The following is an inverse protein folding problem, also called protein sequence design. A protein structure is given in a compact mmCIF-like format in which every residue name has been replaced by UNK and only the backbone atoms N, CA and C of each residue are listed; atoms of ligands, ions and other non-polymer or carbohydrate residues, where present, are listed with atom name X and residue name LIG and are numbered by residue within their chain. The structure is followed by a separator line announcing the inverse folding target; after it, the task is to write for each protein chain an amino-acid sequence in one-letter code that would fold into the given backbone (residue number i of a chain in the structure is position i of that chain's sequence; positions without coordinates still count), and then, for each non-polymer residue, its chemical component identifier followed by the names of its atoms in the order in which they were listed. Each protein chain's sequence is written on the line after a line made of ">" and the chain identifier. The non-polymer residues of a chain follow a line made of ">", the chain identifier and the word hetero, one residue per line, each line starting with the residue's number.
data_IF_058289831058
#
_entry.id   IF_058289831058
#
_cell.length_a   1.000
_cell.length_b   1.000
_cell.length_c   1.000
_cell.angle_alpha   90.00
_cell.angle_beta   90.00
_cell.angle_gamma   90.00
#
_symmetry.space_group_name_H-M   'P 1'
#
loop_
_entity.id
_entity.type
_entity.pdbx_description
1 polymer ?
#
# COMPACT_ATOMS: atom_id res chain seq x y z
N UNK A 1 -6.83 14.42 -13.91
CA UNK A 1 -6.69 14.89 -12.27
C UNK A 1 -5.24 15.20 -12.35
N UNK A 2 -4.11 15.02 -12.59
CA UNK A 2 -2.99 14.39 -11.75
C UNK A 2 -2.21 15.86 -12.08
N UNK A 3 -2.55 16.43 -12.64
CA UNK A 3 -1.57 18.21 -12.85
C UNK A 3 -2.35 19.17 -11.65
N UNK A 4 -3.38 19.32 -11.76
CA UNK A 4 -4.25 19.80 -10.46
C UNK A 4 -3.63 19.37 -9.44
N UNK A 5 -3.94 18.26 -8.80
CA UNK A 5 -3.53 17.49 -7.84
C UNK A 5 -2.24 17.62 -7.22
N UNK A 6 -1.40 17.43 -8.43
CA UNK A 6 -0.01 18.13 -7.95
C UNK A 6 0.31 19.08 -7.80
N UNK A 7 -0.39 20.19 -8.38
CA UNK A 7 -0.16 21.59 -8.30
C UNK A 7 -0.33 22.19 -7.18
N UNK A 8 -1.69 21.48 -6.42
CA UNK A 8 -1.77 21.86 -4.78
C UNK A 8 -0.71 20.89 -3.96
N UNK A 9 -0.90 19.76 -4.04
CA UNK A 9 0.23 18.79 -3.18
C UNK A 9 1.67 19.74 -2.91
N UNK A 10 2.25 19.81 -4.10
CA UNK A 10 3.34 20.73 -4.01
C UNK A 10 3.45 22.15 -3.19
N UNK A 11 2.64 22.83 -3.06
CA UNK A 11 2.76 24.34 -2.64
C UNK A 11 2.40 23.69 -0.94
N UNK A 12 1.89 22.67 -0.52
CA UNK A 12 1.28 22.63 0.52
C UNK A 12 2.99 21.80 1.10
N UNK A 13 3.90 20.73 0.59
CA UNK A 13 4.45 20.41 0.83
C UNK A 13 5.56 20.97 1.20
N UNK A 14 5.37 22.39 0.17
CA UNK A 14 7.39 23.32 0.05
C UNK A 14 6.83 23.88 0.95
N UNK A 15 5.48 24.78 1.55
CA UNK A 15 4.86 25.34 2.59
C UNK A 15 5.20 24.75 3.89
N UNK A 16 4.90 23.56 4.37
CA UNK A 16 5.52 22.50 5.64
C UNK A 16 6.70 22.33 5.41
N UNK A 17 7.54 22.36 4.66
CA UNK A 17 8.82 22.32 5.23
C UNK A 17 9.62 23.89 4.75
N UNK A 18 8.88 25.14 4.68
CA UNK A 18 9.20 26.38 4.83
C UNK A 18 9.04 26.76 6.14
N UNK A 19 7.90 26.66 6.54
CA UNK A 19 7.48 26.96 8.20
C UNK A 19 8.03 25.95 9.64
N UNK A 20 8.60 24.71 8.98
CA UNK A 20 9.30 23.44 9.77
C UNK A 20 10.57 24.01 10.08
N UNK A 21 11.51 25.00 8.95
CA UNK A 21 12.70 24.62 9.49
C UNK A 21 13.50 26.20 8.53
N UNK A 22 12.82 26.85 8.79
CA UNK A 22 12.90 28.46 8.27
C UNK A 22 14.11 28.73 7.34
N UNK A 23 13.61 28.08 6.12
CA UNK A 23 14.57 27.98 5.24
C UNK A 23 16.10 27.27 5.45
N UNK A 24 15.83 26.52 6.17
CA UNK A 24 17.40 25.31 6.48
C UNK A 24 17.51 24.53 5.92
N UNK A 25 15.98 23.71 5.57
CA UNK A 25 15.87 22.77 4.26
C UNK A 25 14.83 23.40 3.43
N UNK A 26 15.32 22.88 1.86
CA UNK A 26 14.11 23.15 0.81
C UNK A 26 14.12 22.26 -0.21
N UNK A 27 12.66 21.59 -0.99
CA UNK A 27 12.37 20.73 -1.82
C UNK A 27 12.61 21.54 -2.88
N UNK A 28 13.83 20.61 -3.87
CA UNK A 28 13.97 21.35 -4.93
C UNK A 28 13.28 19.78 -6.09
N UNK A 29 12.30 20.32 -7.17
CA UNK A 29 11.69 19.12 -7.62
C UNK A 29 12.02 19.42 -9.28
N UNK A 30 12.46 17.98 -9.49
CA UNK A 30 12.29 17.51 -11.07
C UNK A 30 11.54 17.12 -11.72
N UNK A 31 11.41 17.82 -13.04
CA UNK A 31 10.32 17.03 -13.44
C UNK A 31 10.58 15.71 -14.31
N UNK A 32 9.67 14.47 -14.19
CA UNK A 32 10.25 13.73 -14.84
C UNK A 32 8.80 12.90 -15.62
N UNK A 33 8.65 12.33 -16.52
CA UNK A 33 7.89 11.98 -17.48
C UNK A 33 7.79 10.71 -17.27
N UNK A 34 6.00 10.45 -16.93
CA UNK A 34 5.34 8.73 -17.36
C UNK A 34 4.04 9.13 -17.75
N UNK A 35 2.91 8.07 -18.31
CA UNK A 35 2.19 8.34 -18.69
C UNK A 35 1.88 8.90 -19.92
N UNK A 36 0.65 9.45 -19.98
CA UNK A 36 -0.16 10.07 -21.41
C UNK A 36 0.91 11.51 -22.02
N UNK A 37 1.45 12.51 -20.73
CA UNK A 37 2.80 13.30 -21.12
C UNK A 37 3.62 13.05 -21.52
N UNK A 38 4.04 11.89 -21.43
CA UNK A 38 5.03 11.19 -21.75
C UNK A 38 5.17 10.47 -23.01
N UNK A 39 4.25 9.96 -23.23
CA UNK A 39 3.72 9.34 -24.80
C UNK A 39 3.61 10.63 -25.62
N UNK A 40 3.28 11.67 -25.36
CA UNK A 40 2.53 13.06 -26.42
C UNK A 40 4.21 14.00 -26.65
N UNK A 41 5.19 14.07 -26.03
CA UNK A 41 6.29 14.30 -25.75
C UNK A 41 7.58 13.09 -26.38
N UNK A 42 7.42 12.30 -26.13
CA UNK A 42 8.55 11.16 -26.52
C UNK A 42 8.18 10.06 -27.49
N UNK A 43 6.86 9.77 -27.49
CA UNK A 43 6.49 8.83 -28.25
C UNK A 43 6.44 7.37 -27.07
N UNK A 44 6.91 7.46 -25.82
CA UNK A 44 7.16 6.66 -24.86
C UNK A 44 6.34 6.40 -23.26
N UNK A 45 5.46 5.89 -23.06
CA UNK A 45 4.94 5.62 -22.16
C UNK A 45 5.50 5.87 -20.47
N UNK A 46 6.55 5.43 -20.81
CA UNK A 46 7.67 5.26 -19.43
C UNK A 46 8.79 5.45 -20.38
N UNK A 47 9.92 6.65 -20.50
CA UNK A 47 10.91 6.81 -20.90
C UNK A 47 11.97 6.41 -20.19
N UNK A 48 13.16 5.42 -20.13
CA UNK A 48 14.07 5.14 -19.79
C UNK A 48 14.64 6.25 -18.64
N UNK A 49 14.89 7.37 -19.25
CA UNK A 49 15.31 8.82 -19.03
C UNK A 49 14.83 8.62 -17.14
N UNK A 50 13.17 8.38 -17.26
CA UNK A 50 12.63 8.09 -15.74
C UNK A 50 12.70 7.57 -15.02
N UNK A 51 13.16 6.34 -15.37
CA UNK A 51 13.78 5.28 -14.45
C UNK A 51 15.16 5.77 -14.29
N UNK A 52 16.37 6.02 -14.85
CA UNK A 52 17.64 6.09 -14.52
C UNK A 52 17.49 7.58 -13.34
N UNK A 53 16.47 8.82 -14.05
CA UNK A 53 16.02 9.89 -12.96
C UNK A 53 16.00 8.96 -11.32
N UNK A 54 15.49 8.42 -11.41
CA UNK A 54 14.33 8.01 -10.12
C UNK A 54 15.52 6.96 -9.48
N UNK A 55 16.89 6.45 -10.17
CA UNK A 55 17.87 5.21 -9.60
C UNK A 55 18.52 6.59 -8.79
N UNK A 56 18.69 7.55 -9.99
CA UNK A 56 19.67 8.54 -9.17
C UNK A 56 19.62 9.39 -8.29
N UNK A 57 18.48 9.78 -7.99
CA UNK A 57 17.43 10.77 -6.92
C UNK A 57 16.87 9.73 -5.91
N UNK A 58 16.79 8.49 -6.28
CA UNK A 58 16.23 8.07 -5.12
C UNK A 58 14.90 8.08 -4.61
N UNK A 59 14.53 8.90 -4.37
CA UNK A 59 12.85 9.34 -4.19
C UNK A 59 12.49 10.47 -4.97
N UNK A 60 10.70 10.08 -5.47
CA UNK A 60 10.40 10.58 -6.05
C UNK A 60 8.55 10.55 -5.71
N UNK A 61 8.11 11.36 -5.88
CA UNK A 61 5.75 11.20 -5.72
C UNK A 61 5.39 11.33 -6.83
N UNK A 62 4.71 10.96 -7.42
CA UNK A 62 4.08 11.40 -8.54
C UNK A 62 2.25 11.06 -8.46
N UNK A 63 1.65 11.38 -9.37
CA UNK A 63 0.17 11.42 -9.03
C UNK A 63 -0.30 10.05 -9.35
N UNK A 64 -1.67 10.05 -10.15
CA UNK A 64 -1.94 9.14 -11.15
C UNK A 64 -1.75 8.97 -12.42
N UNK A 65 -1.34 8.02 -12.93
CA UNK A 65 -1.29 7.08 -14.16
C UNK A 65 -2.15 6.42 -14.83
N UNK A 66 -2.57 6.58 -15.72
CA UNK A 66 -3.37 5.87 -16.41
C UNK A 66 -2.45 4.44 -17.54
N UNK A 67 -2.89 3.54 -17.63
CA UNK A 67 -2.21 2.64 -18.30
C UNK A 67 -3.29 2.43 -19.52
N UNK A 68 -2.91 2.71 -20.98
CA UNK A 68 -3.86 2.75 -21.79
C UNK A 68 -4.51 1.25 -22.10
N UNK A 69 -5.56 1.41 -22.43
CA UNK A 69 -6.44 -0.04 -22.45
C UNK A 69 -5.99 0.00 -24.12
N UNK A 70 -5.49 -1.71 -24.27
CA UNK A 70 -5.21 -2.51 -25.41
C UNK A 70 -4.02 -2.32 -25.98
N UNK A 71 -3.70 -3.30 -26.51
CA UNK A 71 -1.97 -3.49 -27.26
C UNK A 71 -1.10 -4.21 -26.49
N UNK A 72 -1.18 -5.04 -25.28
CA UNK A 72 -0.68 -5.58 -24.15
C UNK A 72 0.04 -4.81 -23.53
N UNK A 73 0.18 -3.29 -23.61
CA UNK A 73 0.97 -2.63 -22.43
C UNK A 73 0.61 -2.89 -20.93
N UNK A 74 1.53 -3.22 -20.10
CA UNK A 74 1.49 -3.60 -18.99
C UNK A 74 1.35 -1.98 -18.01
N UNK A 75 0.82 -2.48 -16.67
CA UNK A 75 0.23 -0.89 -16.03
C UNK A 75 1.93 -0.42 -15.39
N UNK A 76 1.53 0.84 -16.29
CA UNK A 76 3.32 2.03 -15.75
C UNK A 76 3.06 1.44 -14.25
N UNK A 77 2.75 1.55 -13.44
CA UNK A 77 2.55 1.60 -11.97
C UNK A 77 3.68 0.06 -11.64
N UNK A 78 3.09 -1.14 -12.13
CA UNK A 78 3.63 -2.59 -12.17
C UNK A 78 5.13 -1.85 -12.86
N UNK A 79 5.13 -1.57 -13.92
CA UNK A 79 6.67 -1.20 -13.99
C UNK A 79 7.84 -0.35 -13.62
N UNK A 80 7.12 0.63 -12.82
CA UNK A 80 8.15 1.14 -12.11
C UNK A 80 8.68 0.59 -10.87
N UNK A 81 7.76 0.01 -10.28
CA UNK A 81 7.51 -1.18 -9.42
C UNK A 81 8.77 -2.56 -9.57
N UNK A 82 8.72 -3.16 -10.62
CA UNK A 82 9.85 -4.14 -11.09
C UNK A 82 10.81 -3.69 -11.50
N UNK A 83 10.85 -2.81 -11.92
CA UNK A 83 12.13 -2.50 -12.89
C UNK A 83 13.21 -1.30 -11.84
N UNK A 84 12.41 -1.09 -10.61
CA UNK A 84 13.25 -0.52 -9.91
C UNK A 84 13.37 -1.06 -8.35
N UNK A 85 12.88 -2.05 -8.37
CA UNK A 85 12.54 -3.46 -7.07
C UNK A 85 12.28 -3.04 -6.17
N UNK A 86 10.91 -2.24 -6.10
CA UNK A 86 10.52 -1.35 -4.98
C UNK A 86 9.65 -2.80 -4.60
N UNK A 87 10.07 -3.32 -4.02
CA UNK A 87 9.25 -4.72 -3.22
C UNK A 87 7.87 -4.34 -2.39
N UNK A 88 8.59 -3.13 -1.98
CA UNK A 88 7.12 -2.95 -0.70
C UNK A 88 6.36 -1.72 -0.93
N UNK A 89 5.01 -2.62 -1.19
CA UNK A 89 4.07 -1.37 -1.35
C UNK A 89 3.27 -0.93 0.06
N UNK A 90 3.55 -0.31 0.44
CA UNK A 90 3.38 0.83 2.07
C UNK A 90 1.87 1.83 1.77
N UNK A 91 0.95 0.83 2.34
CA UNK A 91 -0.29 1.67 2.70
C UNK A 91 -1.17 1.57 3.59
N UNK A 92 -0.69 3.49 4.78
CA UNK A 92 -1.40 3.52 5.75
C UNK A 92 -2.67 3.77 5.97
N UNK A 93 -3.81 3.37 6.60
CA UNK A 93 -5.02 3.79 6.67
C UNK A 93 -5.51 3.86 8.17
N UNK A 94 -5.83 5.07 8.20
CA UNK A 94 -6.48 5.71 9.49
C UNK A 94 -7.35 6.90 9.30
N UNK A 95 -7.98 6.94 9.98
CA UNK A 95 -9.06 7.96 10.31
C UNK A 95 -8.94 9.29 10.31
N UNK A 96 -9.60 10.12 9.77
CA UNK A 96 -9.85 11.95 10.20
C UNK A 96 -11.07 12.06 10.60
N UNK A 97 -10.72 12.77 11.92
CA UNK A 97 -11.84 12.75 12.75
C UNK A 97 -13.08 14.06 11.94
N UNK A 98 -14.39 13.61 11.77
CA UNK A 98 -15.25 14.24 10.85
C UNK A 98 -15.01 14.10 9.55
N UNK A 99 -14.56 13.16 9.22
CA UNK A 99 -14.70 12.33 7.04
C UNK A 99 -15.57 11.64 7.17
N UNK A 100 -16.98 11.48 6.57
CA UNK A 100 -17.89 10.36 6.21
C UNK A 100 -17.59 9.21 5.93
N UNK A 101 -17.75 8.63 6.75
CA UNK A 101 -17.49 7.06 6.94
C UNK A 101 -18.73 6.26 6.69
N UNK A 102 -18.90 4.74 5.87
CA UNK A 102 -19.51 4.05 5.68
C UNK A 102 -19.93 3.22 7.20
N UNK A 103 -19.04 2.76 7.97
CA UNK A 103 -18.66 2.18 9.08
C UNK A 103 -19.18 3.17 10.52
N UNK A 104 -19.49 2.75 11.31
CA UNK A 104 -20.22 3.37 12.78
C UNK A 104 -18.92 3.44 13.79
N UNK A 105 -17.41 3.19 13.74
CA UNK A 105 -16.67 3.61 14.44
C UNK A 105 -15.35 3.47 13.83
N UNK A 106 -15.42 4.29 12.82
CA UNK A 106 -14.04 4.55 12.00
C UNK A 106 -12.73 4.82 12.50
N UNK A 107 -12.71 5.40 13.90
CA UNK A 107 -11.65 5.94 14.47
C UNK A 107 -10.95 4.94 15.41
N UNK A 108 -11.46 3.35 15.29
CA UNK A 108 -10.79 2.15 15.57
C UNK A 108 -10.13 1.42 14.89
N UNK A 109 -10.15 2.71 13.03
CA UNK A 109 -9.04 1.57 12.35
C UNK A 109 -7.96 2.82 11.74
N UNK A 110 -7.13 2.08 12.30
CA UNK A 110 -5.26 2.60 11.80
C UNK A 110 -4.51 1.00 11.64
N UNK A 111 -4.43 0.70 10.62
CA UNK A 111 -3.76 0.12 10.54
C UNK A 111 -2.37 0.38 9.37
N UNK A 112 -1.69 -0.80 8.92
CA UNK A 112 -0.48 0.12 8.24
C UNK A 112 -0.24 -1.24 6.91
N UNK A 113 -0.92 -1.49 5.82
CA UNK A 113 -0.46 -2.16 4.83
C UNK A 113 0.73 -2.41 4.27
N UNK A 114 1.61 -3.41 4.43
CA UNK A 114 2.92 -3.88 3.96
C UNK A 114 2.21 -5.21 2.72
N UNK A 115 1.82 -4.37 1.34
CA UNK A 115 1.90 -5.47 0.18
C UNK A 115 2.61 -5.77 -0.45
N UNK A 116 3.12 -7.18 -0.62
CA UNK A 116 4.20 -7.21 -1.41
C UNK A 116 3.62 -7.06 -2.64
N UNK A 117 5.01 -6.66 -3.75
CA UNK A 117 4.63 -5.66 -4.91
C UNK A 117 5.65 -6.02 -6.27
N UNK A 118 6.26 -7.29 -6.80
CA UNK A 118 6.80 -7.74 -7.19
C UNK A 118 6.08 -8.85 -8.11
N UNK A 119 5.83 -9.91 -7.27
CA UNK A 119 5.31 -10.65 -7.55
C UNK A 119 3.82 -11.41 -7.51
N UNK A 120 3.67 -12.45 -6.98
CA UNK A 120 2.18 -12.99 -7.47
C UNK A 120 0.94 -13.16 -8.75
N UNK A 121 0.16 -12.99 -9.01
CA UNK A 121 -0.60 -12.57 -10.28
C UNK A 121 -0.14 -11.49 -10.86
N UNK A 122 0.40 -10.45 -10.36
CA UNK A 122 1.03 -9.09 -10.82
C UNK A 122 1.96 -9.48 -11.30
N UNK A 123 2.89 -10.20 -11.44
CA UNK A 123 4.03 -10.74 -12.47
C UNK A 123 3.31 -10.82 -13.65
N UNK A 124 1.85 -11.30 -14.27
CA UNK A 124 1.85 -11.23 -15.44
C UNK A 124 1.96 -11.88 -16.20
N UNK A 125 2.36 -13.41 -15.70
CA UNK A 125 2.55 -14.56 -16.29
C UNK A 125 0.95 -15.03 -16.53
N UNK A 126 1.02 -15.19 -18.01
CA UNK A 126 -0.99 -15.43 -18.50
C UNK A 126 -0.71 -15.55 -19.73
N UNK A 127 -1.44 -16.25 -20.23
CA UNK A 127 -2.13 -16.92 -21.78
C UNK A 127 -3.60 -16.97 -21.97
N UNK A 128 -4.32 -16.15 -22.66
CA UNK A 128 -5.56 -16.35 -23.20
C UNK A 128 -5.95 -17.24 -24.20
N UNK A 129 -7.15 -17.95 -23.94
CA UNK A 129 -7.72 -19.10 -24.26
C UNK A 129 -7.69 -18.41 -26.33
N UNK A 130 -7.48 -20.32 -26.06
CA UNK A 130 -7.27 -20.20 -27.93
C UNK A 130 -6.12 -19.66 -28.78
N UNK A 131 -4.79 -19.57 -28.05
CA UNK A 131 -3.82 -19.10 -28.32
C UNK A 131 -3.10 -20.52 -28.42
N UNK A 132 -1.87 -20.09 -29.43
CA UNK A 132 -0.75 -21.86 -29.40
C UNK A 132 -0.22 -21.75 -28.05
N UNK A 133 0.10 -20.49 -27.71
CA UNK A 133 0.91 -20.57 -26.07
C UNK A 133 0.25 -21.27 -24.73
N UNK A 134 -1.02 -20.96 -24.88
CA UNK A 134 -2.09 -21.67 -23.98
C UNK A 134 -1.85 -23.03 -24.44
N UNK A 135 -2.01 -23.54 -25.68
CA UNK A 135 -2.54 -24.77 -25.53
C UNK A 135 -1.01 -25.27 -25.04
N UNK A 136 0.24 -24.99 -25.52
CA UNK A 136 1.42 -25.28 -24.86
C UNK A 136 1.38 -25.65 -23.65
N UNK A 137 0.76 -24.49 -22.85
CA UNK A 137 1.11 -24.98 -21.10
C UNK A 137 -0.33 -25.72 -20.93
N UNK A 138 -1.63 -25.75 -21.56
CA UNK A 138 -1.78 -26.93 -20.95
C UNK A 138 -2.11 -28.25 -21.27
N UNK A 139 -1.31 -28.45 -22.51
CA UNK A 139 -0.82 -29.87 -22.66
C UNK A 139 0.70 -30.30 -21.73
N UNK A 140 1.58 -29.20 -21.62
CA UNK A 140 2.66 -29.88 -20.64
C UNK A 140 2.00 -30.16 -19.00
N UNK A 141 0.72 -29.37 -18.41
CA UNK A 141 0.48 -29.42 -17.48
C UNK A 141 -0.49 -30.60 -17.46
N UNK A 142 -0.77 -31.28 -18.67
CA UNK A 142 -1.88 -32.42 -18.34
C UNK A 142 -0.82 -33.71 -18.08
N UNK A 143 0.11 -33.86 -19.59
CA UNK A 143 0.73 -34.67 -20.28
C UNK A 143 1.98 -35.14 -19.57
N UNK A 144 2.69 -34.22 -19.33
CA UNK A 144 4.16 -33.93 -18.27
C UNK A 144 3.81 -34.13 -16.34
N UNK A 145 2.78 -32.73 -16.25
CA UNK A 145 2.88 -32.88 -14.43
C UNK A 145 1.66 -33.09 -14.05
N UNK A 146 0.74 -34.47 -15.30
CA UNK A 146 -0.15 -35.24 -15.03
C UNK A 146 -1.69 -33.92 -14.08
N UNK A 147 -1.52 -33.12 -14.39
CA UNK A 147 -2.59 -32.13 -14.14
C UNK A 147 -4.35 -32.49 -14.89
N UNK A 148 -5.42 -32.91 -14.20
CA UNK A 148 -6.64 -33.42 -14.56
C UNK A 148 -7.79 -32.39 -13.92
N UNK A 149 -7.27 -31.40 -13.33
CA UNK A 149 -8.16 -30.68 -13.22
C UNK A 149 -8.28 -29.30 -13.86
N UNK A 150 -8.08 -29.38 -15.26
CA UNK A 150 -8.59 -28.12 -16.04
C UNK A 150 -9.41 -28.73 -16.74
N UNK A 151 -10.93 -27.94 -15.96
CA UNK A 151 -12.02 -28.72 -16.65
C UNK A 151 -12.29 -28.54 -17.87
N UNK A 152 -12.17 -27.28 -18.95
CA UNK A 152 -12.55 -26.86 -19.98
C UNK A 152 -11.07 -26.51 -21.17
N UNK A 153 -10.49 -27.26 -21.15
CA UNK A 153 -8.79 -27.49 -21.70
C UNK A 153 -9.10 -26.12 -22.74
N UNK A 154 -10.37 -26.69 -23.51
CA UNK A 154 -10.17 -25.82 -24.62
C UNK A 154 -10.67 -24.31 -24.89
N UNK A 155 -10.96 -23.96 -23.74
CA UNK A 155 -11.42 -22.86 -23.46
C UNK A 155 -10.88 -22.01 -22.26
N UNK A 156 -10.03 -22.53 -21.55
CA UNK A 156 -9.30 -22.10 -20.64
C UNK A 156 -8.13 -21.02 -21.16
N UNK A 157 -8.14 -19.71 -20.22
CA UNK A 157 -7.08 -19.05 -20.04
C UNK A 157 -6.31 -19.83 -19.00
N UNK A 158 -5.13 -19.61 -18.97
CA UNK A 158 -4.18 -19.88 -17.93
C UNK A 158 -2.71 -18.73 -17.32
N UNK A 159 -3.23 -18.82 -15.57
CA UNK A 159 -2.62 -17.54 -15.52
C UNK A 159 -1.69 -18.22 -14.03
N UNK A 160 -0.49 -17.81 -14.15
CA UNK A 160 0.61 -18.27 -12.88
C UNK A 160 1.14 -17.03 -11.82
N UNK A 161 0.96 -17.74 -10.66
CA UNK A 161 1.03 -16.99 -9.26
C UNK A 161 2.35 -17.81 -8.96
N UNK A 162 3.52 -17.00 -9.09
CA UNK A 162 4.84 -17.30 -8.33
C UNK A 162 4.58 -16.22 -6.93
N UNK A 163 5.26 -17.33 -5.98
CA UNK A 163 5.92 -16.49 -4.89
C UNK A 163 7.12 -17.01 -4.29
N UNK A 164 8.14 -16.39 -3.86
CA UNK A 164 9.05 -16.56 -3.71
C UNK A 164 9.38 -16.85 -2.04
N UNK A 165 10.06 -17.32 -1.26
CA UNK A 165 10.97 -17.04 -0.03
C UNK A 165 11.22 -15.75 0.25
N UNK A 166 12.34 -15.58 -0.66
CA UNK A 166 13.12 -14.40 -0.60
C UNK A 166 12.23 -12.79 -0.93
N UNK A 167 11.21 -12.96 -1.97
CA UNK A 167 9.79 -11.92 -1.90
C UNK A 167 9.60 -11.72 -0.08
N UNK A 168 8.88 -12.96 -0.29
CA UNK A 168 8.13 -13.27 1.22
C UNK A 168 8.88 -13.01 2.61
N UNK A 169 9.98 -13.44 2.92
CA UNK A 169 10.84 -12.78 3.66
C UNK A 169 11.19 -11.44 4.03
N UNK A 170 11.89 -11.14 2.48
CA UNK A 170 11.54 -9.38 2.31
C UNK A 170 10.91 -8.41 2.85
N UNK A 171 9.52 -8.57 2.25
CA UNK A 171 8.21 -7.89 2.38
C UNK A 171 8.14 -7.60 4.14
N UNK A 172 7.71 -9.30 5.00
CA UNK A 172 7.59 -9.49 6.41
C UNK A 172 8.98 -8.69 7.45
N UNK A 173 10.17 -9.14 6.78
CA UNK A 173 11.43 -8.14 7.57
C UNK A 173 10.75 -6.99 7.73
N UNK A 174 11.09 -6.54 6.84
CA UNK A 174 10.82 -5.08 6.32
C UNK A 174 9.16 -4.26 6.81
N UNK A 175 8.34 -5.07 7.56
CA UNK A 175 6.76 -5.00 8.17
C UNK A 175 6.89 -4.98 9.61
N UNK A 176 8.37 -6.07 10.20
CA UNK A 176 8.49 -5.88 11.41
C UNK A 176 9.32 -5.10 11.60
N UNK A 177 10.56 -4.85 10.99
CA UNK A 177 11.25 -3.62 11.35
C UNK A 177 10.17 -2.11 11.42
N UNK A 178 9.59 -2.10 10.40
CA UNK A 178 8.42 -0.72 10.40
C UNK A 178 7.73 -0.97 12.18
N UNK A 179 7.29 -1.90 12.45
CA UNK A 179 6.51 -2.27 13.71
C UNK A 179 7.37 -2.04 14.63
N UNK A 180 8.44 -2.13 14.98
CA UNK A 180 9.32 -1.84 16.25
C UNK A 180 9.83 -0.54 16.23
N UNK A 181 10.09 0.11 14.85
CA UNK A 181 10.73 1.39 14.67
C UNK A 181 9.33 2.35 15.04
N UNK A 182 7.90 1.81 14.75
CA UNK A 182 7.27 2.72 15.05
C UNK A 182 6.00 2.73 16.34
N UNK A 183 6.00 1.67 17.26
CA UNK A 183 6.16 1.13 18.09
C UNK A 183 4.40 0.33 17.75
N UNK A 184 4.36 -0.04 17.06
CA UNK A 184 3.25 -0.96 16.76
C UNK A 184 3.35 -2.31 17.33
N UNK A 185 2.32 -2.60 17.83
CA UNK A 185 1.85 -3.82 18.97
C UNK A 185 1.88 -5.59 18.09
N UNK A 186 1.40 -5.12 16.74
CA UNK A 186 1.58 -6.50 15.97
C UNK A 186 1.67 -6.78 14.32
N UNK A 187 1.76 -7.56 13.91
CA UNK A 187 2.29 -7.70 12.63
C UNK A 187 0.84 -8.95 12.42
N UNK A 188 0.50 -8.91 11.26
CA UNK A 188 -0.81 -10.12 11.15
C UNK A 188 -0.31 -10.08 9.34
N UNK A 189 0.24 -11.55 9.09
CA UNK A 189 0.46 -12.20 7.95
C UNK A 189 -1.14 -12.83 7.55
N UNK A 190 -1.94 -12.09 6.30
CA UNK A 190 -3.00 -12.10 5.80
C UNK A 190 -2.64 -13.32 4.29
N UNK A 191 -3.37 -14.21 4.35
CA UNK A 191 -3.21 -15.65 3.51
C UNK A 191 -4.34 -15.90 3.09
N UNK A 192 -4.52 -17.20 2.24
CA UNK A 192 -5.18 -17.76 1.97
C UNK A 192 -4.58 -19.35 1.70
N UNK A 193 -3.38 -19.21 3.18
CA UNK A 193 -3.23 -21.14 2.31
C UNK A 193 -3.50 -22.38 2.90
N UNK A 194 -4.72 -22.09 3.79
CA UNK A 194 -5.73 -23.61 3.43
C UNK A 194 -6.13 -23.84 1.74
N UNK A 195 -5.85 -22.88 0.85
CA UNK A 195 -6.23 -23.51 -0.37
C UNK A 195 -4.84 -23.54 -1.27
N UNK A 196 -4.43 -22.44 -1.07
CA UNK A 196 -3.05 -22.10 -1.62
C UNK A 196 -1.58 -22.63 -0.96
N UNK A 197 -1.15 -23.80 -0.62
CA UNK A 197 -0.28 -23.96 0.17
C UNK A 197 0.81 -24.07 0.01
N UNK A 198 1.52 -23.89 -1.19
CA UNK A 198 2.61 -24.29 -1.40
C UNK A 198 3.44 -22.46 -2.13
N UNK A 199 1.72 -21.20 -2.03
CA UNK A 199 2.22 -20.28 -2.52
C UNK A 199 1.61 -19.55 -1.13
N UNK A 200 0.46 -18.95 -1.30
CA UNK A 200 0.27 -17.88 0.24
C UNK A 200 0.34 -18.85 1.51
N UNK A 201 0.11 -19.99 1.24
CA UNK A 201 0.93 -21.37 2.42
C UNK A 201 2.27 -21.14 3.14
N UNK A 202 2.84 -20.87 1.89
CA UNK A 202 4.27 -20.72 2.46
C UNK A 202 5.00 -19.27 2.54
N UNK A 203 3.82 -18.43 2.22
CA UNK A 203 4.13 -17.12 2.48
C UNK A 203 3.93 -17.07 4.13
N UNK A 204 3.22 -17.31 4.47
CA UNK A 204 2.97 -17.53 6.19
C UNK A 204 3.30 -17.99 6.97
N UNK A 205 4.64 -19.36 6.55
CA UNK A 205 5.58 -20.11 7.14
C UNK A 205 6.86 -19.14 7.08
N UNK A 206 7.38 -18.97 6.13
CA UNK A 206 8.25 -18.28 5.56
C UNK A 206 7.65 -16.72 6.15
N UNK A 207 7.02 -16.15 6.40
CA UNK A 207 6.82 -15.38 7.37
C UNK A 207 7.12 -15.44 8.93
N UNK A 208 6.77 -16.41 9.73
CA UNK A 208 7.33 -16.88 11.01
C UNK A 208 8.46 -17.26 11.09
N UNK A 209 8.90 -17.82 9.76
CA UNK A 209 10.65 -17.98 10.20
C UNK A 209 11.26 -16.88 10.26
N UNK A 210 11.16 -15.88 9.32
CA UNK A 210 12.11 -14.57 9.40
C UNK A 210 11.77 -14.26 11.05
N UNK A 211 10.32 -13.96 10.99
CA UNK A 211 10.37 -13.43 12.79
C UNK A 211 10.90 -13.70 14.14
N UNK A 212 11.17 -15.78 13.84
CA UNK A 212 12.01 -16.03 14.73
C UNK A 212 13.29 -16.04 14.80
N UNK A 213 13.82 -15.78 13.55
CA UNK A 213 15.28 -16.22 13.10
C UNK A 213 15.78 -15.23 13.44
N UNK A 214 15.43 -14.08 13.26
CA UNK A 214 16.24 -12.62 13.14
C UNK A 214 15.75 -11.59 13.70
N UNK A 215 14.63 -11.68 15.06
CA UNK A 215 13.99 -11.02 15.25
C UNK A 215 13.42 -11.54 17.08
N UNK A 216 13.89 -11.97 17.43
CA UNK A 216 13.46 -13.02 18.54
C UNK A 216 13.44 -12.76 19.55
N UNK A 217 14.13 -11.45 19.85
CA UNK A 217 14.43 -11.09 21.19
C UNK A 217 13.06 -9.70 20.99
N UNK A 218 12.64 -9.20 20.16
CA UNK A 218 11.74 -8.10 19.33
C UNK A 218 10.41 -8.80 19.89
N UNK A 219 10.12 -10.21 19.28
CA UNK A 219 8.97 -10.69 18.76
C UNK A 219 8.66 -11.76 19.69
N UNK A 220 7.10 -12.46 19.53
CA UNK A 220 6.39 -13.28 20.13
C UNK A 220 5.43 -14.26 19.09
N UNK A 221 5.44 -15.00 18.62
CA UNK A 221 4.85 -15.64 17.16
C UNK A 221 3.76 -16.62 17.84
N UNK A 222 2.67 -16.68 16.66
CA UNK A 222 1.40 -17.51 16.88
C UNK A 222 2.18 -19.15 16.95
N UNK A 223 3.15 -18.93 15.91
CA UNK A 223 3.69 -20.24 15.77
C UNK A 223 4.23 -20.91 17.07
N UNK A 224 5.29 -20.03 17.33
CA UNK A 224 5.83 -20.52 18.86
C UNK A 224 4.25 -20.75 19.69
N UNK A 225 3.44 -19.75 20.48
CA UNK A 225 2.19 -20.40 20.81
C UNK A 225 1.76 -21.76 20.88
N UNK A 226 1.36 -22.06 19.00
CA UNK A 226 0.95 -23.48 19.06
C UNK A 226 2.10 -24.30 19.46
N UNK A 227 3.45 -24.41 19.03
CA UNK A 227 4.40 -25.49 20.05
C UNK A 227 4.56 -25.34 21.45
N UNK A 228 4.18 -24.38 22.12
CA UNK A 228 4.25 -24.69 23.33
C UNK A 228 2.68 -24.97 24.08
N UNK A 229 1.64 -24.69 23.26
CA UNK A 229 0.33 -25.38 23.10
C UNK A 229 0.47 -26.53 23.14
N UNK A 230 0.71 -27.33 22.47
CA UNK A 230 1.10 -29.14 21.72
C UNK A 230 1.89 -29.21 22.79
N UNK A 231 3.26 -29.09 23.32
CA UNK A 231 3.75 -29.67 24.58
C UNK A 231 3.49 -29.58 25.53
N UNK A 232 2.96 -28.29 26.00
CA UNK A 232 2.83 -27.74 27.95
C UNK A 232 1.83 -27.60 27.88
N UNK A 233 0.68 -27.39 26.77
CA UNK A 233 -1.40 -27.17 26.90
C UNK A 233 -0.90 -25.65 26.66
N UNK A 234 -2.58 -25.63 26.64
CA UNK A 234 -3.17 -23.89 26.65
C UNK A 234 -2.73 -23.22 27.31
N UNK A 235 -2.61 -23.05 28.46
CA UNK A 235 -2.56 -22.33 30.08
C UNK A 235 -1.29 -22.07 29.65
N UNK A 236 0.11 -22.77 29.65
CA UNK A 236 1.61 -22.60 29.66
C UNK A 236 1.13 -21.57 28.00
N UNK A 237 1.10 -21.66 27.22
CA UNK A 237 0.91 -20.57 25.80
C UNK A 237 0.29 -19.57 26.28
N UNK A 238 -0.76 -19.46 26.63
CA UNK A 238 -1.33 -18.09 27.40
C UNK A 238 -0.35 -17.32 27.56
N UNK A 239 0.48 -18.33 29.45
CA UNK A 239 1.23 -17.64 29.81
C UNK A 239 2.65 -17.14 29.14
N UNK A 240 2.82 -17.99 28.48
CA UNK A 240 4.14 -17.50 27.59
C UNK A 240 3.69 -16.23 26.85
N UNK A 241 2.42 -16.18 25.53
CA UNK A 241 1.99 -15.22 25.25
C UNK A 241 2.06 -13.66 25.97
N UNK A 242 1.37 -13.93 27.24
CA UNK A 242 1.54 -12.74 28.10
C UNK A 242 2.31 -12.05 28.81
N UNK A 243 3.42 -12.74 29.20
CA UNK A 243 4.90 -12.50 29.35
C UNK A 243 5.26 -11.96 28.22
N UNK A 244 5.43 -12.28 27.35
CA UNK A 244 6.38 -11.90 26.33
C UNK A 244 5.72 -10.75 25.31
N UNK A 245 4.18 -10.12 25.72
CA UNK A 245 4.03 -9.14 25.28
C UNK A 245 3.70 -7.83 26.29
N UNK A 246 3.72 -8.23 27.49
CA UNK A 246 3.90 -7.65 29.13
C UNK A 246 5.45 -7.01 28.98
N UNK A 247 6.47 -7.72 28.38
CA UNK A 247 7.81 -7.32 27.91
C UNK A 247 8.20 -6.42 26.96
N UNK A 248 7.04 -5.74 26.50
CA UNK A 248 6.81 -5.06 25.21
C UNK A 248 7.21 -5.65 23.68
N UNK A 249 7.55 -6.88 23.54
CA UNK A 249 7.51 -8.01 22.50
C UNK A 249 6.45 -7.67 21.50
N UNK A 250 6.33 -7.64 20.11
CA UNK A 250 5.42 -7.63 19.46
C UNK A 250 4.85 -8.98 18.53
N UNK A 251 3.26 -9.19 18.87
CA UNK A 251 2.60 -10.22 18.73
C UNK A 251 3.22 -10.52 16.43
N UNK A 252 3.35 -11.63 16.33
CA UNK A 252 3.22 -12.11 15.05
C UNK A 252 2.46 -13.50 14.51
N UNK A 253 1.21 -12.66 14.19
CA UNK A 253 0.13 -13.59 14.16
C UNK A 253 -0.55 -13.77 12.82
N UNK A 254 -1.46 -14.51 12.05
CA UNK A 254 -1.71 -14.45 10.58
C UNK A 254 -3.58 -14.61 10.83
N UNK A 255 -3.61 -14.42 9.71
CA UNK A 255 -5.45 -14.86 9.42
C UNK A 255 -5.55 -14.99 8.19
N UNK A 256 -6.59 -15.76 8.04
CA UNK A 256 -7.15 -16.13 6.75
C UNK A 256 -8.00 -15.11 6.06
N UNK A 257 -7.48 -14.56 4.95
CA UNK A 257 -8.20 -13.28 4.03
C UNK A 257 -9.51 -12.88 3.94
N UNK A 258 -10.08 -14.18 3.47
CA UNK A 258 -11.67 -13.84 4.49
C UNK A 258 -12.40 -13.29 5.63
N UNK A 259 -11.98 -14.55 6.48
CA UNK A 259 -11.89 -14.05 8.41
C UNK A 259 -11.23 -12.58 8.28
N UNK A 260 -9.93 -12.04 7.93
CA UNK A 260 -9.46 -10.95 8.13
C UNK A 260 -10.55 -9.88 7.54
N UNK A 261 -11.01 -10.03 6.15
CA UNK A 261 -11.62 -9.00 5.63
C UNK A 261 -12.81 -8.77 6.45
N UNK A 262 -13.72 -9.45 7.67
CA UNK A 262 -14.94 -9.81 8.34
C UNK A 262 -14.39 -8.76 9.74
N UNK A 263 -13.30 -9.43 10.10
CA UNK A 263 -12.74 -9.07 11.40
C UNK A 263 -12.40 -7.68 11.18
N UNK A 264 -11.80 -7.15 10.20
CA UNK A 264 -11.34 -5.51 9.96
C UNK A 264 -13.16 -4.51 9.90
N UNK A 265 -14.11 -5.11 9.84
CA UNK A 265 -14.99 -4.51 10.09
C UNK A 265 -15.72 -4.57 11.63
N UNK A 266 -15.71 -5.97 12.13
CA UNK A 266 -16.55 -5.97 13.28
C UNK A 266 -14.91 -5.72 14.85
N UNK A 267 -13.69 -5.36 14.29
CA UNK A 267 -13.02 -5.64 15.53
C UNK A 267 -11.92 -4.91 14.98
N UNK A 268 -11.97 -4.02 13.67
CA UNK A 268 -10.67 -3.58 13.30
C UNK A 268 -9.40 -3.06 14.41
N UNK A 269 -9.51 -2.42 15.77
CA UNK A 269 -8.68 -2.44 16.97
C UNK A 269 -7.45 -3.71 17.05
N UNK A 270 -8.06 -4.66 16.63
CA UNK A 270 -7.32 -6.39 17.14
C UNK A 270 -5.82 -6.05 15.41
N UNK A 271 -6.13 -4.99 14.76
CA UNK A 271 -4.87 -5.16 13.68
C UNK A 271 -3.85 -3.67 13.59
N UNK A 272 -2.84 -4.23 13.78
CA UNK A 272 -1.98 -3.11 13.32
C UNK A 272 -1.08 -3.06 12.19
N UNK A 273 -0.12 -3.74 11.75
CA UNK A 273 0.70 -3.92 11.03
C UNK A 273 0.20 -4.95 10.38
N UNK A 274 -0.03 -4.89 8.96
CA UNK A 274 -0.53 -5.83 8.11
C UNK A 274 0.33 -6.61 6.67
N UNK A 275 0.96 -8.09 6.82
CA UNK A 275 2.17 -8.39 5.63
C UNK A 275 0.95 -9.32 4.71
N UNK A 276 0.98 -8.70 3.73
CA UNK A 276 0.32 -9.42 3.17
C UNK A 276 0.75 -9.89 1.48
N UNK A 277 0.27 -10.70 0.81
CA UNK A 277 0.55 -10.91 -0.99
C UNK A 277 0.05 -10.10 -1.78
N UNK A 278 0.67 -9.87 -2.88
CA UNK A 278 0.20 -8.85 -4.16
C UNK A 278 -1.19 -8.33 -4.17
N UNK A 279 -2.20 -8.97 -4.49
CA UNK A 279 -3.45 -9.08 -4.72
C UNK A 279 -4.34 -8.98 -3.75
N UNK A 280 -4.13 -9.62 -2.54
CA UNK A 280 -4.76 -9.44 -1.24
C UNK A 280 -4.56 -8.13 -0.55
N UNK A 281 -2.80 -7.66 -1.17
CA UNK A 281 -2.80 -6.12 -0.12
C UNK A 281 -3.73 -5.47 -1.53
N UNK A 282 -3.86 -5.24 -2.39
CA UNK A 282 -4.88 -4.53 -3.17
C UNK A 282 -6.13 -4.37 -2.70
N UNK A 283 -6.67 -5.58 -2.98
CA UNK A 283 -8.39 -5.61 -2.21
C UNK A 283 -8.39 -4.81 -1.04
N UNK A 284 -7.10 -5.25 -0.14
CA UNK A 284 -7.42 -5.45 1.34
C UNK A 284 -7.43 -3.91 1.84
N UNK A 285 -6.30 -3.15 1.03
CA UNK A 285 -6.09 -1.49 1.52
C UNK A 285 -6.92 -0.45 0.72
N UNK A 286 -7.59 -0.63 -0.45
CA UNK A 286 -8.72 -0.24 -0.99
C UNK A 286 -10.38 -0.42 0.33
N UNK A 287 -10.39 -1.94 0.55
CA UNK A 287 -11.51 -1.40 1.38
C UNK A 287 -11.52 -1.07 2.73
N UNK A 288 -10.48 -1.55 3.19
CA UNK A 288 -9.81 -0.33 4.14
C UNK A 288 -9.94 1.06 4.31
N UNK A 289 -9.92 1.84 2.83
CA UNK A 289 -10.07 2.53 3.01
C UNK A 289 -11.09 3.42 2.48
N UNK A 290 -12.07 2.67 2.02
CA UNK A 290 -13.56 3.19 2.01
C UNK A 290 -14.12 3.06 3.74
N UNK A 291 -13.51 3.02 4.23
CA UNK A 291 -14.18 2.78 5.78
C UNK A 291 -13.40 3.83 6.70
N UNK A 292 -12.33 4.49 6.20
CA UNK A 292 -11.86 6.07 6.51
C UNK A 292 -12.25 6.84 5.55
N UNK A 293 -12.82 6.80 4.43
CA UNK A 293 -13.23 8.19 3.82
C UNK A 293 -12.95 8.03 2.49
N UNK A 294 -12.31 6.59 2.05
CA UNK A 294 -12.23 6.59 0.68
C UNK A 294 -10.76 6.83 0.20
N UNK A 295 -10.75 6.18 -1.61
CA UNK A 295 -9.36 6.55 -1.84
C UNK A 295 -8.65 7.51 -1.75
N UNK A 296 -9.63 8.77 -1.88
CA UNK A 296 -9.10 10.24 -2.19
C UNK A 296 -8.29 10.89 -0.84
N UNK A 297 -8.60 10.22 -0.11
CA UNK A 297 -7.50 10.48 1.39
C UNK A 297 -6.70 9.36 1.60
N UNK A 298 -6.31 8.49 1.09
CA UNK A 298 -5.44 7.09 0.92
C UNK A 298 -4.17 7.83 0.59
N UNK A 299 -3.35 7.38 0.92
CA UNK A 299 -1.44 7.66 0.82
C UNK A 299 -0.99 6.22 -0.02
N UNK A 300 -0.32 6.46 -0.67
CA UNK A 300 0.90 5.15 -0.76
C UNK A 300 2.17 5.57 -0.97
N UNK A 301 2.87 4.41 -0.92
CA UNK A 301 4.45 4.58 -1.22
C UNK A 301 4.82 3.04 -1.46
N UNK A 302 6.04 3.19 -2.72
CA UNK A 302 6.86 1.90 -3.35
C UNK A 302 8.04 1.87 -2.54
N UNK A 303 8.37 0.99 -1.70
CA UNK A 303 9.66 1.57 -1.38
C UNK A 303 10.41 0.18 -1.18
N UNK A 304 12.04 0.18 -1.79
CA UNK A 304 12.96 -0.63 -1.52
C UNK A 304 13.46 -0.51 -0.19
N UNK A 305 13.10 -1.11 1.36
CA UNK A 305 14.40 -0.66 2.27
C UNK A 305 15.50 -1.31 2.02
N UNK A 306 15.81 -1.80 1.33
CA UNK A 306 17.56 -2.26 1.24
C UNK A 306 18.52 -0.89 0.79
N UNK A 307 17.67 -0.77 -0.86
CA UNK A 307 18.51 0.29 -1.21
C UNK A 307 17.86 1.72 -1.28
N UNK A 308 16.98 1.47 -0.25
CA UNK A 308 15.95 3.34 -0.32
C UNK A 308 15.60 4.17 -1.04
N UNK A 309 15.25 2.96 -2.37
CA UNK A 309 14.46 4.13 -3.09
C UNK A 309 12.96 4.09 -3.31
N UNK A 310 12.65 4.70 -3.16
CA UNK A 310 11.23 5.26 -2.79
C UNK A 310 10.11 5.99 -4.28
N UNK A 311 9.05 5.19 -4.03
CA UNK A 311 8.32 6.07 -4.78
C UNK A 311 6.94 6.00 -4.36
N UNK A 312 6.40 8.00 -4.08
CA UNK A 312 5.22 8.17 -3.53
C UNK A 312 4.35 8.27 -4.38
N UNK A 313 3.05 7.92 -3.93
CA UNK A 313 2.13 7.98 -4.95
C UNK A 313 0.45 8.50 -4.07
N UNK A 314 -0.12 8.59 -5.33
CA UNK A 314 -1.46 8.57 -5.16
C UNK A 314 -2.24 6.80 -5.08
N UNK A 315 -3.08 6.37 -4.56
CA UNK A 315 -4.01 5.40 -4.35
C UNK A 315 -4.55 4.86 -5.38
N UNK A 316 -5.39 6.31 -5.90
CA UNK A 316 -6.35 5.88 -6.56
C UNK A 316 -6.26 6.32 -8.53
N UNK A 317 -6.99 5.99 -9.08
CA UNK A 317 -7.19 6.78 -10.71
C UNK A 317 -7.20 7.81 -11.08
N UNK A 318 -6.60 8.07 -12.55
CA UNK A 318 -6.62 9.39 -12.88
C UNK A 318 -7.98 9.89 -13.15
N UNK A 319 -9.39 9.77 -12.91
CA UNK A 319 -10.60 10.39 -13.27
C UNK A 319 -10.77 11.29 -14.47
N UNK A 320 -9.94 10.74 -15.76
CA UNK A 320 -10.15 11.60 -16.82
C UNK A 320 -11.69 12.76 -16.94
N UNK A 321 -12.71 12.45 -16.27
CA UNK A 321 -13.87 13.19 -16.80
C UNK A 321 -13.34 14.66 -15.53
N UNK A 322 -13.06 14.31 -14.85
CA UNK A 322 -12.88 15.41 -13.66
C UNK A 322 -10.82 16.23 -13.65
N UNK A 323 -10.43 16.08 -15.50
CA UNK A 323 -9.40 16.57 -15.55
C UNK A 323 -9.21 18.03 -15.72
N UNK A 324 -8.34 19.28 -15.11
CA UNK A 324 -8.52 20.15 -15.73
C UNK A 324 -9.73 21.19 -15.08
N UNK A 325 -10.24 20.49 -13.97
CA UNK A 325 -11.82 21.09 -13.76
C UNK A 325 -11.36 21.70 -12.15
N UNK A 326 -10.40 21.56 -11.46
CA UNK A 326 -9.63 21.69 -10.19
C UNK A 326 -10.61 21.16 -8.88
N UNK A 327 -10.97 20.09 -8.83
CA UNK A 327 -12.41 19.80 -8.31
C UNK A 327 -11.69 18.34 -7.34
N UNK A 328 -10.73 17.71 -8.08
CA UNK A 328 -10.78 16.11 -6.94
C UNK A 328 -9.41 16.60 -5.48
N UNK A 329 -10.22 15.71 -4.67
CA UNK A 329 -9.32 15.55 -3.48
C UNK A 329 -8.04 15.81 -3.64
N UNK A 330 -7.38 16.63 -3.24
CA UNK A 330 -5.54 16.34 -3.77
C UNK A 330 -5.26 16.05 -2.40
N UNK A 331 -5.75 15.47 -1.29
CA UNK A 331 -5.69 14.52 0.12
C UNK A 331 -4.54 13.20 -0.18
N UNK A 332 -5.05 12.33 -1.27
CA UNK A 332 -4.43 11.30 -1.29
C UNK A 332 -2.78 11.69 -1.46
N UNK A 333 -2.79 12.39 -2.51
CA UNK A 333 -1.07 12.58 -2.91
C UNK A 333 -0.51 13.69 -2.11
N UNK A 334 -0.88 14.63 -0.92
CA UNK A 334 -0.56 14.96 -0.22
C UNK A 334 -0.01 14.14 0.67
N UNK A 335 -0.45 13.51 1.21
CA UNK A 335 -0.90 12.48 2.55
C UNK A 335 0.39 11.18 1.59
N UNK A 336 0.64 11.20 0.76
CA UNK A 336 1.99 10.56 0.24
C UNK A 336 3.12 11.58 0.13
N UNK A 337 2.80 13.05 0.24
CA UNK A 337 4.13 13.38 0.40
C UNK A 337 4.84 13.64 2.11
N UNK A 338 3.49 13.49 3.18
CA UNK A 338 3.86 13.34 4.14
C UNK A 338 4.32 11.80 5.07
N UNK A 339 4.39 10.50 3.72
CA UNK A 339 4.98 9.55 3.91
C UNK A 339 6.74 9.53 3.09
N UNK A 340 6.58 10.71 2.49
CA UNK A 340 8.12 10.81 1.86
C UNK A 340 8.74 11.86 3.08
N UNK A 341 7.96 12.79 3.35
CA UNK A 341 8.77 13.44 4.90
C UNK A 341 8.92 12.78 5.64
N UNK A 342 8.36 11.95 6.20
CA UNK A 342 8.58 11.27 6.64
C UNK A 342 10.03 9.93 6.72
N UNK A 343 9.55 9.10 5.52
CA UNK A 343 10.81 8.55 4.97
C UNK A 343 12.02 9.53 4.96
N UNK A 344 12.36 10.77 4.96
CA UNK A 344 13.45 11.32 4.77
C UNK A 344 13.80 12.04 6.15
N UNK A 345 12.87 11.27 7.11
CA UNK A 345 13.42 12.20 8.61
C UNK A 345 13.15 13.38 8.80
N UNK A 346 11.75 13.99 8.18
CA UNK A 346 11.57 15.42 8.17
C UNK A 346 9.87 15.50 9.22
N UNK A 347 10.44 14.60 9.99
CA UNK A 347 8.79 14.17 11.03
C UNK A 347 8.19 15.99 11.27
N UNK A 348 9.04 17.14 11.46
CA UNK A 348 7.69 18.32 11.95
C UNK A 348 7.46 18.85 10.64
N UNK A 349 7.90 18.65 9.78
CA UNK A 349 7.14 19.03 8.02
C UNK A 349 5.55 18.26 8.34
N UNK A 350 6.12 17.48 8.28
CA UNK A 350 4.90 15.81 8.16
C UNK A 350 3.87 16.23 9.05
N UNK A 351 4.76 16.28 10.65
CA UNK A 351 3.42 16.65 11.59
C UNK A 351 2.64 17.97 11.15
N UNK A 352 3.38 18.73 10.48
CA UNK A 352 2.45 20.26 10.37
C UNK A 352 1.11 19.82 9.07
N UNK A 353 1.57 19.08 8.12
CA UNK A 353 0.48 18.57 7.56
C UNK A 353 -0.33 18.07 7.91
N UNK A 354 -0.38 16.75 9.04
CA UNK A 354 -0.94 15.97 9.16
C UNK A 354 -2.19 16.99 10.56
N UNK A 355 -1.54 17.92 11.19
CA UNK A 355 -2.30 19.06 12.23
C UNK A 355 -3.29 19.69 11.13
N UNK A 356 -3.26 20.19 10.28
CA UNK A 356 -3.72 21.18 9.71
C UNK A 356 -4.62 20.49 8.56
N UNK A 357 -4.36 19.22 8.29
CA UNK A 357 -5.50 18.58 7.88
C UNK A 357 -6.45 18.09 8.71
N UNK A 358 -6.49 17.84 9.87
CA UNK A 358 -7.39 17.25 10.70
C UNK A 358 -8.00 18.71 10.85
N UNK A 359 -7.66 19.84 11.28
CA UNK A 359 -8.04 21.11 11.63
C UNK A 359 -9.05 21.46 10.13
N UNK A 360 -8.50 21.45 9.24
CA UNK A 360 -9.41 22.28 7.84
C UNK A 360 -10.71 21.15 7.74
N UNK A 361 -10.40 19.76 7.93
CA UNK A 361 -11.58 18.93 8.13
C UNK A 361 -12.50 19.01 9.39
N UNK A 362 -12.31 19.04 10.39
CA UNK A 362 -12.60 19.73 11.30
C UNK A 362 -13.54 21.09 11.10
N UNK A 363 -13.24 21.95 10.53
CA UNK A 363 -13.76 23.41 9.77
C UNK A 363 -14.65 22.92 8.73
N UNK A 364 -14.94 21.75 8.32
CA UNK A 364 -15.52 21.74 7.27
C UNK A 364 -15.69 22.11 6.59
N UNK A 365 -14.15 22.78 6.00
CA UNK A 365 -13.74 23.18 4.64
C UNK A 365 -13.70 21.75 4.11
N UNK A 366 -13.49 21.01 2.72
CA UNK A 366 -13.53 20.35 2.12
C UNK A 366 -14.02 19.92 0.67
N UNK A 367 -13.42 19.02 -0.02
CA UNK A 367 -13.75 19.11 -1.61
C UNK A 367 -14.93 18.27 -1.83
N UNK A 368 -15.66 18.26 -2.74
CA UNK A 368 -16.90 17.48 -3.29
C UNK A 368 -17.51 16.67 -2.86
N UNK A 369 -16.45 15.50 -2.40
CA UNK A 369 -16.70 13.78 -2.49
C UNK A 369 -16.87 14.11 -0.48
N UNK A 370 -16.44 14.68 -0.13
CA UNK A 370 -16.60 15.00 1.36
C UNK A 370 -18.02 16.10 1.63
N UNK A 371 -17.28 16.85 1.19
CA UNK A 371 -18.92 18.04 0.99
C UNK A 371 -20.54 17.62 0.58
N UNK A 372 -20.70 16.82 -0.17
CA UNK A 372 -21.96 15.87 -0.67
C UNK A 372 -22.44 14.99 0.37
N UNK A 373 -22.01 14.17 1.34
CA UNK A 373 -21.77 14.08 2.73
C UNK A 373 -21.76 14.46 3.95
N UNK A 374 -21.86 15.55 4.59
CA UNK A 374 -21.40 16.20 5.36
C UNK A 374 -22.34 17.17 5.60
N UNK A 375 -23.31 17.47 6.40
CA UNK A 375 -24.28 18.36 7.02
C UNK A 375 -22.92 19.59 6.73
N UNK A 376 -23.53 20.64 6.11
CA UNK A 376 -22.80 22.62 6.60
C UNK A 376 -21.41 22.41 6.27
N UNK A 377 -20.79 21.18 5.72
CA UNK A 377 -19.78 21.50 4.86
C UNK A 377 -19.77 22.89 3.79
N UNK A 378 -18.86 23.49 3.69
CA UNK A 378 -17.83 24.40 2.99
C UNK A 378 -17.13 23.80 1.77
N UNK A 379 -17.93 23.40 0.51
CA UNK A 379 -17.26 22.99 -0.73
C UNK A 379 -16.55 23.87 -1.09
N UNK A 380 -14.80 23.31 -1.15
CA UNK A 380 -14.02 24.49 -1.68
C UNK A 380 -13.58 23.27 -3.47
N UNK A 381 -12.15 23.92 -4.23
CA UNK A 381 -11.56 23.35 -5.37
C UNK A 381 -10.46 22.79 -4.86
N UNK A 382 -9.83 21.77 -5.33
CA UNK A 382 -8.45 21.56 -5.24
C UNK A 382 -7.36 22.24 -5.02
N UNK A 383 -7.58 22.93 -5.62
CA UNK A 383 -6.36 24.52 -5.16
C UNK A 383 -6.83 25.25 -4.18
N UNK A 384 -8.06 25.84 -3.46
CA UNK A 384 -8.55 26.06 -2.49
C UNK A 384 -8.36 24.97 -0.92
N UNK A 385 -8.79 24.26 -1.55
CA UNK A 385 -8.19 23.22 -0.12
C UNK A 385 -6.85 23.11 0.26
N UNK A 386 -6.13 23.30 -1.28
CA UNK A 386 -4.18 23.34 -0.49
C UNK A 386 -4.36 24.81 0.10
N UNK A 387 -4.85 25.56 0.10
CA UNK A 387 -4.31 26.76 0.29
C UNK A 387 -5.32 27.05 2.10
N UNK A 388 -6.79 26.09 2.20
CA UNK A 388 -7.00 26.23 3.25
C UNK A 388 -6.18 25.30 4.25
N UNK A 389 -5.44 24.44 4.14
CA UNK A 389 -4.23 23.58 4.36
C UNK A 389 -3.00 24.84 4.82
N UNK A 390 -2.18 25.18 3.82
CA UNK A 390 -1.59 25.97 4.16
C UNK A 390 -1.86 27.18 5.37
N UNK A 391 -3.43 27.74 5.19
CA UNK A 391 -3.67 28.60 6.57
C UNK A 391 -3.48 28.24 7.36
N UNK A 392 -3.47 26.42 7.90
CA UNK A 392 -4.29 26.19 8.45
C UNK A 392 -2.51 25.54 9.45
N UNK A 393 -1.55 25.47 9.02
CA UNK A 393 -0.48 25.23 9.44
C UNK A 393 -0.09 26.52 10.33
#
# INVERSE_FOLDING_TARGET
>A
TGPDIWAAASRVLEAAVDKAYAGKKKIVWKEILAGQKAFDQTGEWLPQETLDTVREYIIAIKGPLTTPVGGGIRSLNVALRQELDLFTCLRPVRYFQGVPSPVKHPEKTDMVIFRENTEDIYAGIEWAKGTEEVKKVIDFLQNEMGVKKIRFPETSGIGIKPVSEEGSKRLVRAAIQYAIKEGRKSVTLVHKGNIMKFTEGAFKNWGYEVAEEEFADKVFTWAQYDRIAEKEGKDAANKAQEEALASGKILIKDSIADIFLQQVLTRPEEFDVVATMNLNGDYISDALAAQVGGIGIAPGANINYETGHAIFEATHGTAPKYAGLDKVNPSSVILSGVLMLEHLGWHEAASLIIKAMEKTIAEKVVTYDFARLMEGATEVKCSEFGDALIKNM
#
